data_IF_044313219527
#
_entry.id   IF_044313219527
#
_cell.length_a   1.000
_cell.length_b   1.000
_cell.length_c   1.000
_cell.angle_alpha   90.00
_cell.angle_beta   90.00
_cell.angle_gamma   90.00
#
_symmetry.space_group_name_H-M   'P 1'
#
loop_
_entity.id
_entity.type
_entity.pdbx_description
1 polymer ?
#
# COMPACT_ATOMS: atom_id res chain seq x y z
N UNK A 1 33.60 12.66 -7.22
CA UNK A 1 32.16 12.44 -7.12
C UNK A 1 31.93 11.21 -8.07
N UNK A 2 31.71 9.92 -7.12
CA UNK A 2 31.57 8.44 -8.11
C UNK A 2 30.40 8.04 -7.98
N UNK A 3 29.90 8.01 -9.45
CA UNK A 3 28.69 7.65 -10.46
C UNK A 3 27.42 7.59 -9.21
N UNK A 4 26.33 8.45 -9.88
CA UNK A 4 24.93 8.56 -9.35
C UNK A 4 24.12 7.58 -9.56
N UNK A 5 24.77 6.30 -10.33
CA UNK A 5 24.11 5.62 -11.48
C UNK A 5 23.79 3.95 -10.59
N UNK A 6 22.86 3.74 -10.86
CA UNK A 6 22.19 2.27 -10.09
C UNK A 6 22.55 1.39 -11.11
N UNK A 7 23.56 -0.08 -10.24
CA UNK A 7 24.69 -1.32 -10.63
C UNK A 7 22.81 -1.76 -12.08
N UNK A 8 23.45 -2.25 -12.60
CA UNK A 8 22.67 -2.83 -13.76
C UNK A 8 21.69 -4.23 -12.72
N UNK A 9 22.12 -5.39 -12.36
CA UNK A 9 21.16 -5.91 -11.36
C UNK A 9 20.00 -5.03 -11.04
N UNK A 10 20.54 -4.23 -10.17
CA UNK A 10 19.43 -3.32 -9.43
C UNK A 10 18.46 -2.93 -10.41
N UNK A 11 19.01 -2.16 -11.19
CA UNK A 11 18.52 -1.63 -12.57
C UNK A 11 17.31 -2.64 -13.04
N UNK A 12 17.61 -3.77 -13.51
CA UNK A 12 16.76 -5.04 -13.83
C UNK A 12 16.19 -5.05 -12.37
N UNK A 13 16.22 -5.55 -11.44
CA UNK A 13 15.25 -6.03 -10.14
C UNK A 13 14.20 -4.47 -9.41
N UNK A 14 14.41 -3.24 -9.89
CA UNK A 14 13.53 -1.72 -9.84
C UNK A 14 12.31 -2.00 -11.17
N UNK A 15 12.85 -2.43 -11.94
CA UNK A 15 12.17 -2.85 -13.16
C UNK A 15 10.98 -4.00 -12.98
N UNK A 16 11.62 -4.97 -12.79
CA UNK A 16 10.98 -5.95 -11.72
C UNK A 16 9.91 -5.70 -11.19
N UNK A 17 10.44 -5.12 -10.12
CA UNK A 17 9.67 -4.66 -8.75
C UNK A 17 8.31 -3.83 -9.36
N UNK A 18 8.72 -2.53 -10.19
CA UNK A 18 8.03 -2.16 -10.78
C UNK A 18 7.04 -2.36 -11.60
N UNK A 19 7.26 -3.12 -12.04
CA UNK A 19 5.68 -3.72 -13.18
C UNK A 19 5.14 -4.77 -12.25
N UNK A 20 5.56 -5.01 -11.39
CA UNK A 20 4.87 -6.35 -10.29
C UNK A 20 3.63 -5.38 -9.45
N UNK A 21 4.51 -4.30 -9.20
CA UNK A 21 3.29 -4.07 -8.06
C UNK A 21 2.55 -2.93 -8.85
N UNK A 22 2.90 -2.21 -9.96
CA UNK A 22 1.61 -1.96 -10.84
C UNK A 22 0.78 -2.84 -11.23
N UNK A 23 1.26 -4.09 -11.42
CA UNK A 23 -0.25 -5.20 -12.16
C UNK A 23 -0.42 -5.47 -11.05
N UNK A 24 -0.37 -5.89 -9.49
CA UNK A 24 -0.30 -6.46 -8.19
C UNK A 24 -1.61 -5.69 -7.87
N UNK A 25 -0.76 -4.05 -7.82
CA UNK A 25 -2.13 -3.28 -6.75
C UNK A 25 -3.07 -2.66 -8.28
N UNK A 26 -2.53 -2.88 -9.36
CA UNK A 26 -3.35 -1.72 -10.35
C UNK A 26 -5.07 -2.80 -10.47
N UNK A 27 -4.56 -3.83 -10.58
CA UNK A 27 -5.53 -4.89 -10.48
C UNK A 27 -6.54 -5.09 -9.57
N UNK A 28 -5.61 -4.89 -8.49
CA UNK A 28 -6.84 -4.65 -6.57
C UNK A 28 -7.44 -3.45 -6.62
N UNK A 29 -7.04 -2.40 -7.23
CA UNK A 29 -7.44 -1.07 -7.19
C UNK A 29 -8.73 -0.98 -8.21
N UNK A 30 -8.66 -2.13 -8.95
CA UNK A 30 -9.73 -2.04 -9.89
C UNK A 30 -11.45 -2.38 -9.49
N UNK A 31 -11.17 -3.40 -8.57
CA UNK A 31 -12.36 -4.54 -8.31
C UNK A 31 -13.16 -3.46 -7.87
N UNK A 32 -13.48 -2.10 -7.32
CA UNK A 32 -14.43 -1.63 -7.16
C UNK A 32 -15.76 -1.32 -8.28
N UNK A 33 -15.45 -1.71 -9.68
CA UNK A 33 -15.83 -1.36 -10.74
C UNK A 33 -16.42 -3.04 -11.37
N UNK A 34 -16.73 -3.81 -10.45
CA UNK A 34 -17.09 -5.12 -10.36
C UNK A 34 -18.06 -5.12 -9.83
N UNK A 35 -18.04 -4.22 -8.36
CA UNK A 35 -19.32 -4.50 -7.50
C UNK A 35 -20.71 -4.46 -8.30
N UNK A 36 -21.20 -3.11 -9.19
CA UNK A 36 -22.06 -2.97 -9.64
C UNK A 36 -22.33 -4.06 -10.76
N UNK A 37 -21.73 -4.46 -11.56
CA UNK A 37 -22.28 -5.52 -12.12
C UNK A 37 -22.47 -6.97 -11.94
N UNK A 38 -21.34 -7.69 -10.85
CA UNK A 38 -21.64 -8.99 -10.61
C UNK A 38 -23.05 -8.75 -9.08
N UNK A 39 -23.00 -7.58 -8.14
CA UNK A 39 -24.47 -7.36 -7.74
C UNK A 39 -25.65 -7.99 -8.15
N UNK A 40 -25.55 -7.10 -9.67
CA UNK A 40 -26.87 -6.84 -10.51
C UNK A 40 -26.96 -8.49 -11.48
N UNK A 41 -25.93 -9.39 -11.57
CA UNK A 41 -26.41 -10.86 -12.35
C UNK A 41 -26.87 -11.39 -11.33
N UNK A 42 -26.57 -11.34 -9.97
CA UNK A 42 -26.74 -11.80 -8.78
C UNK A 42 -28.26 -11.90 -7.91
N UNK A 43 -28.44 -10.69 -8.09
CA UNK A 43 -29.25 -9.95 -7.25
C UNK A 43 -28.65 -9.83 -5.69
N UNK A 44 -27.58 -9.56 -5.73
CA UNK A 44 -26.70 -9.39 -4.60
C UNK A 44 -27.16 -8.10 -4.09
N UNK A 45 -26.97 -7.93 -2.46
CA UNK A 45 -27.29 -6.39 -2.24
C UNK A 45 -25.22 -6.08 -2.19
N UNK A 46 -25.11 -4.79 -2.10
CA UNK A 46 -23.85 -4.29 -2.40
C UNK A 46 -22.36 -4.81 -0.96
N UNK A 47 -23.06 -5.42 -0.01
CA UNK A 47 -22.85 -5.37 1.41
C UNK A 47 -21.60 -7.09 0.72
N UNK A 48 -22.25 -8.26 0.38
CA UNK A 48 -21.84 -9.06 -0.13
C UNK A 48 -20.79 -9.10 -0.68
N UNK A 49 -20.22 -8.30 -1.74
CA UNK A 49 -19.16 -8.13 -2.76
C UNK A 49 -18.08 -7.13 -1.49
N UNK A 50 -18.54 -6.06 -0.93
CA UNK A 50 -17.68 -5.01 0.42
C UNK A 50 -17.53 -5.87 1.46
N UNK A 51 -18.14 -7.07 1.66
CA UNK A 51 -17.31 -7.67 2.88
C UNK A 51 -15.65 -8.79 2.08
N UNK A 52 -16.64 -9.17 0.93
CA UNK A 52 -15.54 -9.47 0.39
C UNK A 52 -14.05 -9.02 0.29
N UNK A 53 -14.23 -7.50 -0.35
CA UNK A 53 -13.21 -6.85 0.22
C UNK A 53 -12.60 -6.31 1.08
N UNK A 54 -13.87 -6.52 2.36
CA UNK A 54 -12.89 -6.16 3.97
C UNK A 54 -12.22 -7.21 4.13
N UNK A 55 -12.91 -8.37 3.75
CA UNK A 55 -11.77 -9.76 4.09
C UNK A 55 -10.71 -9.66 3.60
N UNK A 56 -10.35 -9.70 2.42
CA UNK A 56 -9.22 -9.62 1.26
C UNK A 56 -8.06 -8.38 2.57
N UNK A 57 -8.75 -6.96 2.65
CA UNK A 57 -7.55 -6.31 3.50
C UNK A 57 -7.00 -6.90 4.59
N UNK A 58 -8.18 -7.35 5.32
CA UNK A 58 -7.93 -7.70 6.61
C UNK A 58 -7.06 -9.43 6.62
N UNK A 59 -7.02 -10.20 5.61
CA UNK A 59 -6.20 -11.33 5.64
C UNK A 59 -4.92 -10.68 4.61
N UNK A 60 -4.85 -9.91 3.45
CA UNK A 60 -3.75 -9.69 2.86
C UNK A 60 -2.66 -8.81 4.47
N UNK A 61 -3.62 -7.82 5.26
CA UNK A 61 -2.66 -7.86 6.52
C UNK A 61 -2.13 -8.16 7.48
N UNK A 62 -3.28 -9.46 8.29
CA UNK A 62 -2.57 -10.27 9.13
C UNK A 62 -1.63 -11.38 8.75
N UNK A 63 -1.51 -12.08 7.57
CA UNK A 63 -1.09 -13.03 6.96
C UNK A 63 0.43 -12.07 6.23
N UNK A 64 0.62 -10.56 6.46
CA UNK A 64 1.92 -9.86 5.82
C UNK A 64 3.05 -10.36 6.49
N UNK A 65 3.05 -10.40 7.48
CA UNK A 65 4.10 -10.36 8.79
C UNK A 65 4.67 -11.95 8.19
N UNK A 66 3.71 -13.19 7.97
CA UNK A 66 4.53 -14.25 7.93
C UNK A 66 4.72 -14.77 6.61
N UNK A 67 4.14 -14.14 5.55
CA UNK A 67 4.90 -14.43 4.08
C UNK A 67 6.01 -13.29 4.32
N UNK A 68 6.05 -12.37 4.91
CA UNK A 68 7.17 -11.39 5.43
C UNK A 68 8.21 -12.57 5.37
N UNK A 69 8.24 -13.05 6.46
CA UNK A 69 9.30 -13.98 7.40
C UNK A 69 9.68 -15.22 6.14
N UNK A 70 8.96 -15.67 5.56
CA UNK A 70 9.29 -16.45 4.31
C UNK A 70 9.95 -16.08 3.60
N UNK A 71 9.66 -14.62 2.77
CA UNK A 71 10.54 -14.04 2.11
C UNK A 71 11.85 -13.43 2.19
N UNK A 72 11.91 -13.03 3.73
CA UNK A 72 13.34 -12.78 4.41
C UNK A 72 13.93 -13.99 4.65
N UNK A 73 13.56 -15.33 4.59
CA UNK A 73 14.45 -16.71 4.79
C UNK A 73 14.40 -17.54 3.52
N UNK A 74 13.86 -17.37 2.68
CA UNK A 74 14.00 -18.17 1.54
C UNK A 74 14.13 -16.90 0.10
N UNK A 75 13.75 -16.15 0.40
CA UNK A 75 14.13 -15.12 -0.77
C UNK A 75 12.53 -14.63 -1.56
N UNK A 76 12.21 -13.36 -2.05
CA UNK A 76 11.57 -12.54 -2.19
C UNK A 76 10.78 -13.23 -3.79
N UNK A 77 11.52 -14.37 -4.10
CA UNK A 77 11.22 -14.79 -5.13
C UNK A 77 10.10 -15.58 -5.58
N UNK A 78 10.68 -16.66 -4.66
CA UNK A 78 9.87 -17.64 -4.15
C UNK A 78 8.12 -17.37 -3.85
N UNK A 79 8.70 -16.85 -2.75
CA UNK A 79 7.15 -15.71 -2.58
C UNK A 79 5.93 -15.17 -3.49
N UNK A 80 6.83 -14.41 -4.35
CA UNK A 80 6.05 -13.97 -5.13
C UNK A 80 5.17 -14.49 -6.55
N UNK A 81 6.71 -15.45 -6.69
CA UNK A 81 5.68 -17.12 -7.80
C UNK A 81 4.71 -17.40 -6.97
N UNK A 82 4.53 -17.77 -5.75
CA UNK A 82 3.70 -18.47 -5.37
C UNK A 82 2.49 -17.42 -4.94
N UNK A 83 2.28 -16.53 -4.67
CA UNK A 83 1.65 -15.03 -4.41
C UNK A 83 0.85 -14.75 -5.79
N UNK A 84 1.45 -14.97 -7.02
CA UNK A 84 1.49 -14.77 -8.20
C UNK A 84 0.49 -15.84 -9.18
N UNK A 85 0.77 -17.27 -8.57
CA UNK A 85 -0.51 -18.20 -8.68
C UNK A 85 -1.71 -18.20 -8.09
N UNK A 86 -1.47 -17.98 -6.63
CA UNK A 86 -2.57 -17.68 -6.00
C UNK A 86 -3.57 -16.54 -6.41
N UNK A 87 -2.83 -15.30 -6.87
CA UNK A 87 -3.48 -14.41 -7.65
C UNK A 87 -4.36 -14.45 -8.69
N UNK A 88 -3.98 -15.71 -9.79
CA UNK A 88 -4.21 -15.85 -11.10
C UNK A 88 -5.85 -16.77 -10.84
N UNK A 89 -5.46 -17.76 -9.44
CA UNK A 89 -6.18 -18.47 -8.91
C UNK A 89 -7.44 -18.07 -8.91
N UNK A 90 -7.33 -16.91 -7.66
CA UNK A 90 -8.10 -15.93 -7.30
C UNK A 90 -9.04 -15.22 -8.03
N UNK A 91 -8.30 -14.45 -9.06
CA UNK A 91 -9.19 -14.12 -10.30
C UNK A 91 -10.34 -15.02 -11.25
N UNK A 92 -9.74 -15.66 -11.54
CA UNK A 92 -10.29 -17.15 -12.17
C UNK A 92 -11.16 -17.84 -11.20
N UNK A 93 -11.41 -17.60 -10.41
CA UNK A 93 -12.43 -18.40 -9.13
C UNK A 93 -13.36 -17.24 -9.02
N UNK A 94 -13.05 -15.70 -8.51
CA UNK A 94 -13.63 -14.93 -8.50
C UNK A 94 -14.59 -14.57 -10.08
N UNK A 95 -14.26 -14.99 -10.55
CA UNK A 95 -14.91 -14.99 -12.33
C UNK A 95 -15.98 -16.24 -12.62
N UNK A 96 -15.32 -16.85 -11.93
CA UNK A 96 -16.70 -18.53 -11.63
C UNK A 96 -18.11 -18.22 -10.59
N UNK A 97 -17.93 -17.28 -9.94
CA UNK A 97 -17.91 -16.52 -8.50
C UNK A 97 -19.73 -16.60 -8.41
N UNK A 98 -20.38 -18.01 -8.30
CA UNK A 98 -22.11 -17.66 -8.25
C UNK A 98 -22.78 -17.51 -6.83
N UNK A 99 -22.05 -17.34 -5.78
CA UNK A 99 -22.69 -17.30 -4.85
C UNK A 99 -21.56 -16.51 -3.70
N UNK A 100 -21.91 -15.98 -2.72
CA UNK A 100 -21.51 -14.69 -2.04
C UNK A 100 -20.30 -15.31 -1.22
N UNK A 101 -20.86 -16.57 -0.61
CA UNK A 101 -19.74 -17.55 0.20
C UNK A 101 -18.25 -17.87 -0.68
N UNK A 102 -19.03 -18.37 -1.82
CA UNK A 102 -17.74 -18.41 -2.74
C UNK A 102 -16.39 -17.52 -3.59
N UNK A 103 -17.29 -16.24 -4.07
CA UNK A 103 -16.82 -14.60 -3.59
C UNK A 103 -15.66 -14.59 -2.56
N UNK A 104 -16.33 -14.97 -0.95
CA UNK A 104 -15.63 -14.81 0.37
C UNK A 104 -14.43 -15.19 -0.11
N UNK A 105 -14.37 -16.53 -0.68
CA UNK A 105 -13.25 -17.37 -0.55
C UNK A 105 -12.21 -17.12 -1.89
N UNK A 106 -13.10 -16.36 -2.92
CA UNK A 106 -12.07 -16.26 -3.61
C UNK A 106 -11.30 -14.73 -3.71
N UNK A 107 -12.49 -13.67 -3.43
CA UNK A 107 -11.84 -12.68 -3.78
C UNK A 107 -11.31 -11.99 -2.80
N UNK A 108 -11.82 -12.29 -1.51
CA UNK A 108 -11.78 -12.72 0.50
C UNK A 108 -10.50 -12.85 0.86
N UNK A 109 -10.75 -14.66 0.49
CA UNK A 109 -9.21 -15.13 1.11
C UNK A 109 -7.84 -15.71 0.52
N UNK A 110 -8.61 -16.28 -0.84
CA UNK A 110 -7.39 -16.28 -1.88
C UNK A 110 -6.46 -15.15 -2.17
N UNK A 111 -7.69 -14.48 -2.71
CA UNK A 111 -6.30 -12.98 -3.07
C UNK A 111 -6.11 -12.36 -2.16
N UNK A 112 -6.66 -12.37 -0.50
CA UNK A 112 -5.91 -11.67 0.09
C UNK A 112 -4.73 -12.37 0.58
N UNK A 113 -4.61 -13.80 0.33
CA UNK A 113 -3.16 -14.45 0.81
C UNK A 113 -2.47 -14.22 -0.48
N UNK A 114 -3.07 -13.90 -1.56
CA UNK A 114 -1.84 -13.71 -3.23
C UNK A 114 -1.43 -11.77 -2.80
N UNK A 115 -2.14 -11.03 -2.13
CA UNK A 115 -1.74 -10.32 -2.02
C UNK A 115 -0.50 -9.41 -1.11
N UNK A 116 -0.84 -10.23 0.40
CA UNK A 116 0.32 -10.47 1.46
C UNK A 116 1.91 -10.71 0.84
N UNK A 117 1.33 -11.72 -0.73
CA UNK A 117 2.63 -12.61 -1.59
C UNK A 117 3.56 -11.43 -2.32
N UNK A 118 2.70 -10.25 -2.93
CA UNK A 118 3.11 -9.50 -4.39
C UNK A 118 2.25 -8.07 -4.11
N UNK A 119 2.74 -7.67 -2.77
CA UNK A 119 2.50 -6.06 -2.33
C UNK A 119 4.13 -5.43 -1.70
N UNK A 120 4.09 -4.39 -1.25
CA UNK A 120 4.76 -3.57 -0.89
C UNK A 120 5.68 -3.82 -0.25
N UNK A 121 5.21 -4.38 0.86
CA UNK A 121 6.30 -5.24 2.27
C UNK A 121 7.23 -5.77 1.37
N UNK A 122 6.89 -6.63 0.58
CA UNK A 122 8.07 -7.60 -0.44
C UNK A 122 8.88 -7.05 -1.15
N UNK A 123 8.40 -6.27 -2.13
CA UNK A 123 9.12 -5.59 -3.08
C UNK A 123 10.27 -4.70 -3.12
N UNK A 124 9.47 -3.84 -2.07
CA UNK A 124 10.26 -2.63 -1.36
C UNK A 124 11.05 -3.33 -0.31
N UNK A 125 11.04 -4.35 0.24
CA UNK A 125 12.37 -4.65 1.24
C UNK A 125 13.23 -5.72 0.62
N UNK A 126 12.59 -6.46 -0.75
CA UNK A 126 13.64 -6.58 -1.80
C UNK A 126 14.91 -6.17 -2.80
N UNK A 127 13.77 -4.39 -3.19
CA UNK A 127 14.81 -3.69 -3.10
C UNK A 127 15.40 -2.73 -2.75
N UNK A 128 15.28 -2.55 -1.34
CA UNK A 128 15.79 -1.93 -0.05
C UNK A 128 17.32 -2.81 0.47
N UNK A 129 16.65 -4.08 -0.09
CA UNK A 129 18.21 -5.05 0.61
C UNK A 129 19.23 -5.14 -0.42
N UNK A 130 18.64 -4.88 -1.88
CA UNK A 130 19.51 -4.77 -3.20
C UNK A 130 20.41 -3.42 -3.40
N UNK A 131 19.74 -2.38 -2.87
CA UNK A 131 20.24 -1.06 -3.02
C UNK A 131 21.29 -0.53 -1.75
N UNK A 132 22.09 0.35 -2.29
CA UNK A 132 23.16 0.71 -1.02
C UNK A 132 22.08 1.34 -0.18
N UNK A 133 23.05 2.12 1.06
CA UNK A 133 22.22 2.64 2.33
C UNK A 133 21.67 3.54 1.62
N UNK A 134 22.30 4.57 0.87
CA UNK A 134 22.71 5.99 0.58
C UNK A 134 21.19 5.81 -0.57
N UNK A 135 21.06 5.05 -1.20
CA UNK A 135 19.64 5.10 -2.73
C UNK A 135 18.86 4.23 -2.03
N UNK A 136 18.40 3.77 -0.99
CA UNK A 136 17.99 2.97 -0.81
C UNK A 136 16.48 3.65 -0.59
N UNK A 137 16.46 4.52 -0.03
CA UNK A 137 15.00 5.21 0.44
C UNK A 137 14.32 5.86 -1.52
N UNK A 138 15.22 5.94 -1.72
CA UNK A 138 15.44 6.49 -3.83
C UNK A 138 14.46 5.20 -4.37
N UNK A 139 15.36 3.93 -4.16
CA UNK A 139 15.10 2.52 -4.78
C UNK A 139 13.76 2.38 -4.51
N UNK A 140 13.40 2.56 -3.11
CA UNK A 140 11.85 2.26 -2.69
C UNK A 140 10.69 2.98 -2.88
N UNK A 141 11.27 4.25 -3.56
CA UNK A 141 10.11 5.16 -3.78
C UNK A 141 9.68 4.94 -5.45
N UNK A 142 10.91 4.93 -5.81
CA UNK A 142 10.86 4.54 -7.15
C UNK A 142 9.76 3.61 -7.53
N UNK A 143 9.97 2.17 -6.87
CA UNK A 143 8.95 1.06 -7.37
C UNK A 143 7.78 1.37 -6.85
N UNK A 144 7.92 1.94 -5.50
CA UNK A 144 6.37 2.67 -5.04
C UNK A 144 5.84 3.63 -5.61
N UNK A 145 6.32 4.35 -6.84
CA UNK A 145 5.90 5.17 -7.43
C UNK A 145 5.10 4.87 -8.82
N UNK A 146 5.90 3.35 -9.07
CA UNK A 146 5.15 2.43 -10.33
C UNK A 146 3.91 1.91 -9.93
N UNK A 147 4.34 1.23 -8.32
CA UNK A 147 2.76 0.89 -8.36
C UNK A 147 1.81 1.94 -8.49
N UNK A 148 1.82 2.97 -7.82
CA UNK A 148 0.40 4.29 -8.28
C UNK A 148 0.21 4.42 -9.81
N UNK A 149 1.43 4.31 -10.66
CA UNK A 149 1.04 4.14 -12.28
C UNK A 149 0.40 3.23 -12.46
N UNK A 150 0.61 1.63 -11.93
CA UNK A 150 -0.25 0.66 -11.95
C UNK A 150 -1.33 0.97 -11.90
N UNK A 151 -1.93 1.35 -10.69
CA UNK A 151 -3.21 2.02 -10.26
C UNK A 151 -4.36 2.46 -11.14
N UNK A 152 -3.35 3.27 -12.15
CA UNK A 152 -3.81 4.71 -12.56
C UNK A 152 -4.09 3.92 -14.28
N UNK A 153 -3.22 3.52 -14.47
CA UNK A 153 -3.37 2.67 -15.77
C UNK A 153 -4.45 1.67 -15.83
N UNK A 154 -4.71 0.91 -14.54
CA UNK A 154 -5.57 -0.39 -14.94
C UNK A 154 -7.03 0.09 -14.53
N UNK A 155 -7.31 1.25 -13.58
CA UNK A 155 -8.68 1.76 -13.49
C UNK A 155 -9.13 1.94 -15.07
N UNK A 156 -8.91 2.45 -15.87
CA UNK A 156 -9.34 2.80 -17.47
C UNK A 156 -9.64 1.60 -18.58
N UNK A 157 -8.26 0.68 -18.04
CA UNK A 157 -8.23 -0.14 -18.62
C UNK A 157 -9.15 -1.31 -18.63
N UNK A 158 -9.55 -1.50 -16.81
CA UNK A 158 -10.51 -2.52 -16.62
C UNK A 158 -12.51 -1.96 -17.02
N UNK A 159 -12.33 -0.77 -17.02
CA UNK A 159 -13.73 -0.02 -17.39
C UNK A 159 -13.82 -0.83 -18.98
N UNK A 160 -13.07 -0.83 -19.48
CA UNK A 160 -12.55 -0.67 -20.91
C UNK A 160 -13.28 -2.29 -20.75
N UNK A 161 -12.52 -3.25 -20.35
CA UNK A 161 -12.77 -4.32 -20.31
C UNK A 161 -14.06 -5.32 -19.93
N UNK A 162 -14.71 -4.04 -19.27
CA UNK A 162 -15.96 -4.77 -18.24
C UNK A 162 -17.12 -4.15 -19.25
N UNK A 163 -16.87 -2.93 -19.99
CA UNK A 163 -17.89 -2.56 -21.30
C UNK A 163 -17.88 -3.08 -22.54
N UNK A 164 -16.67 -3.59 -22.88
CA UNK A 164 -16.64 -4.87 -24.28
C UNK A 164 -16.93 -6.42 -23.89
N UNK A 165 -16.53 -6.74 -22.62
CA UNK A 165 -16.05 -8.17 -22.79
C UNK A 165 -17.45 -8.64 -21.60
N UNK A 166 -17.70 -7.63 -20.76
CA UNK A 166 -18.19 -8.07 -19.52
C UNK A 166 -17.29 -8.93 -18.62
N UNK A 167 -18.03 -8.62 -17.40
CA UNK A 167 -17.37 -8.63 -15.87
C UNK A 167 -16.21 -10.03 -16.21
N UNK A 168 -16.88 -10.94 -16.13
CA UNK A 168 -16.29 -12.43 -15.94
C UNK A 168 -14.83 -12.56 -17.24
N UNK A 169 -15.02 -12.32 -18.60
CA UNK A 169 -14.14 -11.93 -19.27
C UNK A 169 -12.81 -10.87 -18.62
N UNK A 170 -13.07 -10.27 -18.41
CA UNK A 170 -12.44 -8.73 -17.48
C UNK A 170 -11.73 -9.56 -16.48
N UNK A 171 -11.95 -10.17 -15.97
CA UNK A 171 -11.44 -10.78 -14.42
C UNK A 171 -10.01 -12.32 -15.09
N UNK A 172 -10.98 -12.71 -16.23
CA UNK A 172 -9.79 -13.71 -17.16
C UNK A 172 -8.21 -13.07 -17.64
N UNK A 173 -9.00 -12.08 -18.49
CA UNK A 173 -7.96 -11.14 -18.82
C UNK A 173 -6.74 -10.83 -17.66
N UNK A 174 -7.81 -9.84 -16.52
CA UNK A 174 -6.61 -9.56 -15.47
C UNK A 174 -5.55 -10.71 -15.00
N UNK A 175 -6.48 -11.99 -14.73
CA UNK A 175 -5.46 -13.10 -14.47
C UNK A 175 -4.29 -13.69 -15.60
N UNK A 176 -4.75 -13.25 -16.42
CA UNK A 176 -3.51 -13.70 -17.27
C UNK A 176 -2.45 -12.32 -17.45
N UNK A 177 -2.91 -10.99 -17.47
CA UNK A 177 -1.98 -9.92 -16.87
C UNK A 177 -1.21 -10.63 -15.89
N UNK A 178 -1.65 -10.28 -14.69
CA UNK A 178 -1.31 -11.06 -13.84
C UNK A 178 -0.14 -11.60 -13.56
N UNK A 179 -0.04 -13.35 -14.34
CA UNK A 179 0.60 -14.16 -14.64
C UNK A 179 1.81 -13.86 -14.93
N UNK A 180 2.13 -12.84 -15.41
CA UNK A 180 3.56 -11.85 -15.67
C UNK A 180 3.67 -11.87 -14.64
N UNK A 181 3.59 -11.76 -13.09
CA UNK A 181 4.14 -11.61 -11.93
C UNK A 181 4.83 -13.34 -11.95
N UNK A 182 4.86 -14.28 -12.38
CA UNK A 182 5.61 -15.13 -11.82
C UNK A 182 6.94 -15.33 -12.68
N UNK A 183 7.02 -14.97 -14.23
CA UNK A 183 8.56 -14.34 -15.27
C UNK A 183 9.42 -13.72 -14.77
N UNK A 184 8.39 -12.50 -13.95
CA UNK A 184 9.29 -11.29 -13.40
C UNK A 184 9.61 -11.65 -12.07
N UNK A 185 9.55 -12.75 -11.02
CA UNK A 185 9.80 -12.81 -10.23
C UNK A 185 11.23 -13.11 -10.34
N UNK A 186 11.49 -13.59 -11.75
CA UNK A 186 13.13 -14.03 -11.40
C UNK A 186 14.12 -12.67 -11.36
N UNK A 187 13.62 -11.49 -11.63
CA UNK A 187 14.06 -10.23 -11.71
C UNK A 187 14.72 -9.66 -9.92
N UNK A 188 14.03 -10.71 -9.04
CA UNK A 188 14.04 -10.46 -7.83
C UNK A 188 15.06 -11.33 -7.14
N UNK A 189 16.17 -11.66 -8.07
CA UNK A 189 17.46 -12.31 -7.41
C UNK A 189 18.64 -11.79 -7.52
N UNK A 190 18.56 -10.63 -7.21
CA UNK A 190 19.77 -9.59 -7.21
C UNK A 190 20.44 -10.19 -5.75
N UNK A 191 21.69 -10.35 -5.72
CA UNK A 191 22.54 -10.53 -4.38
C UNK A 191 22.31 -9.16 -3.35
N UNK A 192 22.38 -9.84 -2.03
CA UNK A 192 22.12 -8.66 -1.43
C UNK A 192 23.52 -7.65 -1.71
N UNK A 193 23.03 -6.16 -1.17
CA UNK A 193 24.21 -5.28 -1.13
C UNK A 193 25.08 -5.92 -0.20
N UNK A 194 26.30 -6.44 -0.11
CA UNK A 194 27.60 -6.47 0.33
C UNK A 194 28.26 -5.10 1.02
N UNK A 195 27.60 -4.34 2.13
CA UNK A 195 29.00 -3.34 2.28
C UNK A 195 30.66 -4.05 2.69
N UNK A 196 31.08 -3.27 1.94
CA UNK A 196 32.59 -4.19 2.03
C UNK A 196 32.43 -4.61 3.87
N UNK A 197 33.77 -5.25 4.04
CA UNK A 197 33.71 -6.10 5.24
C UNK A 197 34.68 -4.82 5.92
N UNK A 198 33.63 -3.97 6.66
CA UNK A 198 34.45 -3.55 7.93
C UNK A 198 34.60 -4.58 9.14
N UNK A 199 35.86 -4.82 9.57
CA UNK A 199 35.43 -6.32 10.83
C UNK A 199 34.93 -5.65 11.67
N UNK A 200 33.89 -6.19 12.22
CA UNK A 200 33.31 -6.46 13.28
C UNK A 200 32.22 -7.08 12.62
N UNK A 201 32.43 -8.78 13.16
CA UNK A 201 31.65 -9.74 13.01
C UNK A 201 30.54 -9.84 14.62
N UNK A 202 29.56 -8.96 14.17
CA UNK A 202 28.17 -8.92 15.51
C UNK A 202 27.85 -10.17 15.03
N UNK A 203 27.42 -10.81 16.37
CA UNK A 203 26.39 -12.52 16.05
C UNK A 203 25.59 -12.04 15.78
N UNK A 204 25.11 -12.87 14.45
CA UNK A 204 23.71 -12.79 13.68
C UNK A 204 22.81 -12.80 14.62
N UNK A 205 22.16 -11.92 14.97
CA UNK A 205 20.64 -11.80 15.56
C UNK A 205 20.10 -13.38 15.12
N UNK A 206 19.18 -14.13 16.06
CA UNK A 206 17.97 -15.12 15.44
C UNK A 206 16.61 -14.60 15.05
N UNK A 207 15.66 -15.09 14.84
CA UNK A 207 14.74 -14.83 13.94
C UNK A 207 13.65 -14.47 15.40
N UNK A 208 14.01 -15.17 16.68
CA UNK A 208 13.08 -14.73 17.83
C UNK A 208 13.62 -13.50 18.59
N UNK A 209 15.20 -13.13 18.47
CA UNK A 209 15.73 -12.81 19.05
C UNK A 209 15.16 -10.85 18.41
N UNK A 210 15.16 -10.94 17.24
CA UNK A 210 14.84 -9.77 16.40
C UNK A 210 13.67 -9.39 16.71
N UNK A 211 12.56 -10.46 16.93
CA UNK A 211 10.99 -10.50 17.53
C UNK A 211 10.74 -9.70 18.67
N UNK A 212 11.32 -10.13 19.33
CA UNK A 212 11.57 -9.74 21.19
C UNK A 212 12.40 -8.24 20.94
N UNK A 213 13.18 -8.08 20.24
CA UNK A 213 13.80 -6.49 20.26
C UNK A 213 12.59 -5.90 19.37
N UNK A 214 12.29 -6.07 18.41
CA UNK A 214 11.39 -4.93 17.50
C UNK A 214 9.77 -5.03 18.87
N UNK A 215 9.25 -6.31 19.92
CA UNK A 215 8.08 -5.89 20.62
C UNK A 215 8.40 -4.70 21.62
N UNK A 216 9.60 -4.86 22.30
CA UNK A 216 10.66 -4.07 23.36
C UNK A 216 10.53 -2.35 22.82
N UNK A 217 11.21 -2.41 21.55
CA UNK A 217 11.42 -0.97 20.95
C UNK A 217 10.26 -0.13 20.65
N UNK A 218 9.83 0.64 21.72
CA UNK A 218 8.95 1.66 21.33
C UNK A 218 8.73 2.87 20.31
N UNK A 219 9.76 3.07 19.51
CA UNK A 219 9.60 3.70 18.46
C UNK A 219 8.95 2.88 17.54
N UNK A 220 8.99 1.98 17.14
CA UNK A 220 8.93 0.43 16.11
C UNK A 220 7.05 0.46 16.35
N UNK A 221 6.71 0.99 17.48
CA UNK A 221 5.15 0.60 17.60
C UNK A 221 4.67 2.16 17.52
N UNK A 222 5.06 3.37 17.64
CA UNK A 222 4.41 4.45 17.29
C UNK A 222 4.71 4.81 15.51
N UNK A 223 5.82 4.21 15.20
CA UNK A 223 5.68 4.07 13.51
C UNK A 223 4.62 3.20 12.84
N UNK A 224 4.38 2.48 13.66
CA UNK A 224 2.98 1.39 13.45
C UNK A 224 1.49 2.27 13.61
N UNK A 225 1.44 2.67 15.08
CA UNK A 225 0.48 3.41 14.93
C UNK A 225 0.42 4.63 14.00
N UNK A 226 1.37 5.29 13.47
CA UNK A 226 1.52 6.63 12.30
C UNK A 226 0.77 5.68 11.37
N UNK A 227 1.47 4.72 10.55
CA UNK A 227 0.98 3.77 9.42
C UNK A 227 -0.28 3.59 9.74
N UNK A 228 -1.34 2.73 10.54
CA UNK A 228 -2.33 2.99 11.15
C UNK A 228 -3.30 4.40 10.34
N UNK A 229 -2.98 5.50 10.93
CA UNK A 229 -3.59 6.69 10.58
C UNK A 229 -3.92 6.79 9.10
N UNK A 230 -2.64 6.23 8.48
CA UNK A 230 -2.35 6.50 6.85
C UNK A 230 -3.34 5.77 6.34
N UNK A 231 -3.55 4.16 6.67
CA UNK A 231 -4.44 3.22 6.37
C UNK A 231 -5.93 3.55 6.61
N UNK A 232 -6.20 4.20 7.61
CA UNK A 232 -7.39 4.75 8.07
C UNK A 232 -7.85 6.10 6.74
N UNK A 233 -7.23 6.88 6.62
CA UNK A 233 -7.18 8.68 5.74
C UNK A 233 -7.52 7.99 4.38
N UNK A 234 -6.68 6.85 3.75
CA UNK A 234 -6.47 6.39 2.80
C UNK A 234 -7.90 5.72 2.20
N UNK A 235 -8.02 4.51 2.74
CA UNK A 235 -9.42 3.41 2.76
C UNK A 235 -10.27 4.82 3.15
N UNK A 236 -10.81 5.58 3.64
CA UNK A 236 -11.93 6.73 4.04
C UNK A 236 -12.13 7.69 2.90
N UNK A 237 -10.94 7.86 2.34
CA UNK A 237 -11.48 9.32 1.63
C UNK A 237 -11.59 8.45 0.23
N UNK A 238 -10.80 7.48 -0.17
CA UNK A 238 -10.96 6.69 -1.63
C UNK A 238 -12.23 5.72 -1.68
N UNK A 239 -13.08 5.73 -0.55
CA UNK A 239 -14.38 4.64 -0.06
C UNK A 239 -15.46 5.88 -0.12
N UNK A 240 -15.14 6.52 0.88
CA UNK A 240 -16.27 7.91 0.70
C UNK A 240 -16.41 8.72 0.60
N UNK A 241 -15.81 9.44 -0.40
CA UNK A 241 -15.44 11.21 -0.72
C UNK A 241 -16.28 10.97 -2.37
N UNK A 242 -16.55 9.98 -2.86
CA UNK A 242 -17.39 10.08 -4.46
C UNK A 242 -18.78 10.11 -3.96
N UNK A 243 -19.33 9.38 -2.52
CA UNK A 243 -20.39 9.41 -1.87
C UNK A 243 -20.74 10.35 -1.35
N UNK A 244 -20.15 11.12 -0.57
CA UNK A 244 -19.82 12.61 -0.17
C UNK A 244 -20.44 13.82 -1.26
N UNK A 245 -19.96 13.35 -2.54
CA UNK A 245 -19.75 14.70 -3.95
C UNK A 245 -21.16 14.51 -4.00
N UNK A 246 -21.23 12.79 -4.04
CA UNK A 246 -22.73 12.92 -4.67
C UNK A 246 -23.71 13.38 -3.59
N UNK A 247 -24.16 13.35 -2.35
CA UNK A 247 -24.68 13.98 -1.26
C UNK A 247 -24.78 15.40 -1.70
N UNK A 248 -23.86 16.49 -2.11
CA UNK A 248 -23.68 17.63 -2.19
C UNK A 248 -23.75 17.78 -3.63
N UNK A 249 -24.62 16.58 -4.70
CA UNK A 249 -24.90 17.30 -5.93
C UNK A 249 -23.95 17.44 -6.85
N UNK A 250 -22.95 16.59 -6.82
CA UNK A 250 -21.72 16.62 -7.79
C UNK A 250 -21.86 15.59 -8.79
N UNK A 251 -21.89 15.46 -9.71
CA UNK A 251 -21.49 14.01 -10.79
C UNK A 251 -20.78 12.97 -10.43
N UNK A 252 -21.30 11.52 -10.30
CA UNK A 252 -20.32 10.82 -10.40
C UNK A 252 -18.97 10.41 -11.29
N UNK A 253 -18.74 11.25 -11.60
CA UNK A 253 -17.75 11.80 -12.45
C UNK A 253 -16.72 12.63 -11.90
N UNK A 254 -17.18 13.60 -11.40
CA UNK A 254 -16.27 13.99 -10.42
C UNK A 254 -15.72 13.40 -9.22
N UNK A 255 -16.16 12.71 -8.50
CA UNK A 255 -15.75 11.50 -8.04
C UNK A 255 -14.41 10.75 -8.66
N UNK A 256 -14.71 10.46 -9.94
CA UNK A 256 -13.70 9.70 -10.71
C UNK A 256 -12.76 9.92 -10.89
N UNK A 257 -12.65 11.38 -11.16
CA UNK A 257 -11.49 12.45 -11.55
C UNK A 257 -10.63 12.85 -10.65
N UNK A 258 -11.45 13.06 -9.54
CA UNK A 258 -11.17 12.80 -7.97
C UNK A 258 -9.71 12.05 -7.78
N UNK A 259 -10.44 10.62 -7.86
CA UNK A 259 -9.25 9.69 -7.65
C UNK A 259 -8.42 9.18 -8.59
N UNK A 260 -8.85 9.40 -9.70
CA UNK A 260 -7.50 9.33 -11.26
C UNK A 260 -6.39 10.62 -10.58
N UNK A 261 -6.94 11.73 -10.33
CA UNK A 261 -6.26 13.03 -9.94
C UNK A 261 -5.04 12.51 -8.70
N UNK A 262 -5.46 11.83 -7.94
CA UNK A 262 -4.87 11.39 -6.47
C UNK A 262 -4.06 10.23 -7.24
N UNK A 263 -4.73 9.23 -8.00
CA UNK A 263 -3.68 8.23 -8.59
C UNK A 263 -2.24 8.86 -8.91
N UNK A 264 -2.35 9.88 -10.22
CA UNK A 264 -1.44 10.57 -10.63
C UNK A 264 -0.59 10.91 -10.01
N UNK A 265 -0.53 12.25 -9.18
CA UNK A 265 -0.24 13.09 -8.53
C UNK A 265 1.09 11.68 -7.02
N UNK A 266 -0.04 11.00 -6.82
CA UNK A 266 0.77 10.09 -6.09
C UNK A 266 1.90 9.00 -6.52
N UNK A 267 1.58 8.85 -7.43
CA UNK A 267 3.29 8.66 -8.57
C UNK A 267 4.57 9.95 -8.26
N UNK A 268 4.01 11.27 -8.22
CA UNK A 268 5.22 12.58 -7.95
C UNK A 268 5.13 12.43 -6.85
N UNK A 269 4.11 11.95 -5.70
CA UNK A 269 4.20 12.03 -4.60
C UNK A 269 5.39 10.97 -3.69
N UNK A 270 5.00 9.94 -4.28
CA UNK A 270 5.64 8.50 -3.55
C UNK A 270 7.49 8.79 -4.05
N UNK A 271 7.78 9.10 -5.66
CA UNK A 271 9.01 9.17 -5.79
C UNK A 271 9.52 10.61 -5.27
N UNK A 272 9.22 11.62 -4.76
CA UNK A 272 9.60 12.43 -4.24
C UNK A 272 9.73 12.06 -2.53
N UNK A 273 8.82 11.61 -1.94
CA UNK A 273 9.51 10.89 -0.39
C UNK A 273 10.12 10.04 -0.27
N UNK A 274 10.48 9.33 -1.67
CA UNK A 274 11.68 8.37 -1.23
C UNK A 274 13.12 8.70 -1.47
N UNK A 275 12.79 10.37 -2.41
CA UNK A 275 14.16 10.96 -2.61
C UNK A 275 14.34 11.35 -1.75
N UNK A 276 13.37 12.40 -1.01
CA UNK A 276 14.11 13.73 0.08
C UNK A 276 14.41 12.70 1.46
N UNK A 277 13.61 10.83 1.47
CA UNK A 277 14.07 10.16 2.67
C UNK A 277 15.70 10.02 2.48
N UNK A 278 16.32 9.77 1.51
CA UNK A 278 17.26 9.75 1.30
C UNK A 278 18.18 10.44 1.49
N UNK A 279 18.04 12.45 2.09
CA UNK A 279 18.40 13.54 1.86
C UNK A 279 18.07 13.84 3.48
N UNK A 280 17.30 13.61 4.21
CA UNK A 280 16.89 13.77 5.39
C UNK A 280 16.00 12.65 6.27
N UNK A 281 15.65 13.59 7.61
CA UNK A 281 15.27 12.48 8.35
C UNK A 281 13.56 12.02 8.08
N UNK A 282 13.96 10.71 8.12
CA UNK A 282 12.28 10.21 7.41
C UNK A 282 11.07 10.01 8.86
N UNK A 283 11.53 10.30 9.87
CA UNK A 283 10.54 10.29 10.80
C UNK A 283 9.74 12.14 10.72
N UNK A 284 10.78 13.08 10.70
CA UNK A 284 10.11 14.26 10.80
C UNK A 284 9.59 14.22 8.88
N UNK A 285 10.07 13.46 7.55
CA UNK A 285 8.99 14.12 6.59
C UNK A 285 8.10 13.44 6.85
N UNK A 286 7.61 12.22 7.61
CA UNK A 286 6.15 11.89 8.05
C UNK A 286 5.34 12.82 8.75
N UNK A 287 6.25 13.16 9.81
CA UNK A 287 5.81 14.68 10.45
C UNK A 287 4.65 15.47 9.56
N UNK A 288 5.68 16.26 8.86
CA UNK A 288 5.07 16.58 7.45
C UNK A 288 4.12 16.19 6.51
N UNK A 289 4.11 15.31 6.47
CA UNK A 289 2.81 14.47 5.75
C UNK A 289 1.97 14.45 6.20
N UNK A 290 1.62 13.63 7.72
CA UNK A 290 0.68 13.66 8.27
C UNK A 290 -0.33 15.56 8.13
N UNK A 291 0.90 16.11 8.54
CA UNK A 291 0.63 17.48 9.45
C UNK A 291 -0.67 18.62 8.13
N UNK A 292 -0.04 18.00 6.74
CA UNK A 292 0.20 18.80 5.85
C UNK A 292 -1.09 17.92 5.13
N UNK A 293 -1.54 16.51 5.22
CA UNK A 293 -2.90 15.92 5.29
C UNK A 293 -3.97 16.94 6.00
N UNK A 294 -3.39 16.84 7.33
CA UNK A 294 -4.66 17.27 8.37
C UNK A 294 -5.33 18.94 7.10
N UNK A 295 -4.21 19.66 7.48
CA UNK A 295 -4.27 20.98 7.11
C UNK A 295 -5.26 20.53 5.53
N UNK A 296 -4.84 19.91 4.69
CA UNK A 296 -5.43 19.53 3.05
C UNK A 296 -7.04 19.44 3.61
N UNK A 297 -7.23 18.60 4.84
CA UNK A 297 -8.67 18.06 4.77
C UNK A 297 -9.43 19.26 5.22
N UNK A 298 -8.44 20.05 6.90
CA UNK A 298 -9.22 20.95 7.12
C UNK A 298 -9.63 22.15 5.72
N UNK A 299 -9.03 22.64 4.91
CA UNK A 299 -9.13 23.02 4.34
C UNK A 299 -10.09 23.07 2.82
N UNK A 300 -10.12 21.60 2.73
CA UNK A 300 -11.32 20.87 1.88
C UNK A 300 -12.53 21.51 2.50
N UNK A 301 -12.51 20.53 3.65
CA UNK A 301 -13.78 21.32 4.60
C UNK A 301 -14.62 22.99 4.60
N UNK A 302 -13.42 23.21 5.07
CA UNK A 302 -13.11 25.14 4.99
C UNK A 302 -14.14 25.79 3.91
N UNK A 303 -13.23 25.63 2.44
CA UNK A 303 -13.18 26.42 1.40
C UNK A 303 -14.53 25.56 1.03
N UNK A 304 -15.50 26.52 0.17
CA UNK A 304 -16.69 26.71 -0.49
C UNK A 304 -16.41 25.11 -1.34
N UNK A 305 -17.66 24.30 -1.65
CA UNK A 305 -17.23 23.20 -2.38
C UNK A 305 -17.32 23.60 -3.89
N UNK A 306 -16.45 22.98 -4.92
CA UNK A 306 -16.78 23.62 -6.28
C UNK A 306 -15.83 22.45 -6.47
N UNK A 307 -16.06 22.22 -7.69
CA UNK A 307 -14.81 21.02 -8.99
C UNK A 307 -13.80 21.73 -8.62
N UNK A 308 -13.15 22.84 -8.61
CA UNK A 308 -11.78 23.32 -8.46
C UNK A 308 -11.14 23.05 -6.90
N UNK A 309 -12.22 23.08 -6.04
CA UNK A 309 -11.65 22.83 -4.70
C UNK A 309 -11.76 21.31 -4.27
N UNK A 310 -12.63 20.61 -4.93
CA UNK A 310 -12.39 18.67 -5.24
C UNK A 310 -11.19 18.38 -5.81
N UNK A 311 -10.73 19.29 -6.70
CA UNK A 311 -9.55 19.27 -8.18
C UNK A 311 -8.22 19.16 -7.37
N UNK A 312 -7.90 20.21 -6.78
CA UNK A 312 -7.37 21.12 -5.74
C UNK A 312 -7.54 20.00 -4.76
N UNK A 313 -8.09 19.69 -4.29
CA UNK A 313 -8.02 18.71 -2.57
C UNK A 313 -7.15 17.25 -3.22
N UNK A 314 -8.04 16.48 -4.72
CA UNK A 314 -7.33 15.16 -5.01
C UNK A 314 -5.72 15.36 -5.41
N UNK A 315 -5.08 16.59 -6.00
CA UNK A 315 -4.10 17.00 -6.39
C UNK A 315 -3.33 16.71 -5.04
N UNK A 316 -3.37 17.74 -4.16
CA UNK A 316 -2.57 17.69 -2.65
C UNK A 316 -3.07 16.11 -2.51
N UNK A 317 -4.21 15.69 -2.14
CA UNK A 317 -3.91 14.14 -1.56
C UNK A 317 -2.97 13.60 -2.21
N UNK A 318 -3.30 13.26 -3.55
CA UNK A 318 -2.41 12.53 -4.36
C UNK A 318 -0.47 12.87 -4.06
N UNK A 319 -0.05 13.78 -3.88
CA UNK A 319 1.17 13.82 -3.60
C UNK A 319 1.34 13.31 -2.35
N UNK A 320 0.43 13.64 -1.24
CA UNK A 320 0.64 12.82 0.16
C UNK A 320 0.18 11.75 0.44
N UNK A 321 -0.53 10.53 -0.60
CA UNK A 321 -1.74 9.12 -0.18
C UNK A 321 -0.75 7.88 -0.15
N UNK A 322 0.24 7.64 -0.96
CA UNK A 322 1.27 6.58 -0.45
C UNK A 322 3.15 6.84 -0.29
N UNK A 323 2.96 8.37 -0.07
CA UNK A 323 4.15 8.94 0.00
C UNK A 323 4.57 8.11 1.47
N UNK A 324 4.01 7.96 2.54
CA UNK A 324 4.35 7.53 3.54
C UNK A 324 5.27 5.73 3.19
N UNK A 325 4.83 5.46 2.74
CA UNK A 325 5.37 3.72 2.27
C UNK A 325 6.78 3.67 2.20
N UNK A 326 7.33 4.49 1.08
CA UNK A 326 8.72 4.82 1.28
C UNK A 326 9.81 5.20 2.38
N UNK A 327 9.41 5.90 3.43
CA UNK A 327 9.25 6.57 4.53
C UNK A 327 10.05 5.55 5.53
N UNK A 328 8.34 5.00 5.77
CA UNK A 328 8.11 3.95 6.61
C UNK A 328 8.95 2.53 6.54
N UNK A 329 9.42 2.19 5.53
CA UNK A 329 9.46 1.08 5.56
C UNK A 329 11.36 1.60 5.73
N UNK A 330 11.82 2.63 4.91
CA UNK A 330 13.14 2.89 5.12
C UNK A 330 13.31 3.45 6.91
N UNK A 331 12.61 3.78 7.27
CA UNK A 331 13.03 3.24 8.86
C UNK A 331 13.47 2.30 9.78
N UNK A 332 12.20 1.24 9.35
CA UNK A 332 12.26 -0.28 9.61
C UNK A 332 13.82 -0.38 8.89
N UNK A 333 14.15 -0.72 7.65
CA UNK A 333 15.41 -0.67 7.69
C UNK A 333 16.81 -0.30 8.29
N UNK A 334 16.63 1.21 8.35
CA UNK A 334 17.57 2.24 9.63
C UNK A 334 17.45 1.30 10.84
N UNK A 335 16.21 1.08 11.53
CA UNK A 335 16.13 0.76 13.18
C UNK A 335 16.92 -1.24 13.17
N UNK A 336 15.95 -2.14 11.96
CA UNK A 336 16.96 -3.18 12.27
C UNK A 336 17.14 -4.18 11.38
N UNK A 337 17.93 -2.89 10.44
CA UNK A 337 19.05 -3.66 9.66
C UNK A 337 17.94 -4.09 7.61
N UNK A 338 18.33 -5.03 7.04
CA UNK A 338 17.97 -5.68 5.91
C UNK A 338 17.35 -6.82 6.11
N UNK A 339 17.80 -7.79 7.26
CA UNK A 339 18.06 -8.77 7.35
C UNK A 339 16.59 -9.62 7.03
N UNK A 340 15.55 -8.85 8.16
CA UNK A 340 13.94 -9.38 8.72
C UNK A 340 13.28 -8.26 8.06
N UNK A 341 13.51 -7.49 7.40
CA UNK A 341 13.01 -6.13 6.15
C UNK A 341 11.72 -6.62 6.21
N UNK A 342 11.56 -7.34 5.53
CA UNK A 342 10.02 -7.96 4.81
C UNK A 342 8.85 -8.22 6.06
N UNK A 343 9.42 -8.97 7.36
CA UNK A 343 8.65 -9.13 8.21
C UNK A 343 8.16 -8.34 8.86
N UNK A 344 8.78 -7.45 9.13
CA UNK A 344 9.12 -6.25 10.32
C UNK A 344 8.43 -5.33 9.89
N UNK A 345 8.50 -4.77 8.04
CA UNK A 345 7.56 -4.09 7.51
C UNK A 345 6.04 -4.88 7.13
N UNK A 346 6.19 -5.89 7.40
CA UNK A 346 4.74 -6.83 7.24
C UNK A 346 3.99 -6.09 8.66
N UNK A 347 4.91 -6.08 9.85
CA UNK A 347 3.83 -6.54 10.67
C UNK A 347 3.28 -4.91 11.08
N UNK A 348 4.43 -3.56 10.12
CA UNK A 348 4.03 -2.07 10.72
C UNK A 348 2.67 -2.00 9.67
N UNK A 349 2.87 -2.64 8.17
CA UNK A 349 1.40 -2.97 7.25
C UNK A 349 0.57 -3.63 7.78
N UNK A 350 0.55 -4.03 8.76
CA UNK A 350 -0.90 -4.69 9.44
C UNK A 350 -1.25 -3.27 10.09
N UNK A 351 -1.17 -2.71 10.89
CA UNK A 351 -1.72 -1.95 11.44
C UNK A 351 -2.64 -0.90 10.56
N UNK A 352 -1.61 -0.71 9.40
CA UNK A 352 -2.31 0.36 8.58
C UNK A 352 -3.73 -0.56 7.80
N UNK A 353 -3.53 -1.55 7.46
CA UNK A 353 -4.52 -2.73 7.12
C UNK A 353 -5.92 -2.42 8.37
N UNK A 354 -5.36 -2.44 9.64
CA UNK A 354 -6.41 -2.19 10.52
C UNK A 354 -7.03 -0.76 10.46
N UNK A 355 -5.81 0.15 10.38
CA UNK A 355 -6.49 1.41 10.28
C UNK A 355 -7.48 1.60 8.61
N UNK A 356 -7.10 1.05 7.87
CA UNK A 356 -7.81 0.87 6.56
C UNK A 356 -9.68 0.07 6.48
N UNK A 357 -9.75 -0.33 7.38
CA UNK A 357 -10.34 -1.89 8.19
C UNK A 357 -11.42 -0.36 8.32
N UNK A 358 -11.33 0.28 9.89
CA UNK A 358 -11.85 1.23 10.33
C UNK A 358 -12.35 2.51 9.76
N UNK A 359 -11.51 2.62 8.83
CA UNK A 359 -11.87 3.94 7.63
C UNK A 359 -12.77 3.73 7.18
N UNK A 360 -13.03 2.53 6.50
CA UNK A 360 -13.73 2.46 5.26
C UNK A 360 -14.97 1.63 6.23
N UNK A 361 -15.11 0.92 7.45
CA UNK A 361 -16.40 0.81 8.07
C UNK A 361 -17.16 2.19 8.46
N UNK A 362 -16.55 2.30 9.83
CA UNK A 362 -16.53 3.46 10.31
C UNK A 362 -17.17 4.72 9.47
N UNK A 363 -16.70 4.86 8.10
CA UNK A 363 -17.59 5.83 7.70
C UNK A 363 -18.98 5.75 7.40
N UNK A 364 -18.56 4.07 6.62
CA UNK A 364 -20.40 3.97 6.47
C UNK A 364 -21.28 3.88 7.61
N UNK A 365 -20.62 3.19 8.62
CA UNK A 365 -21.70 3.57 9.58
C UNK A 365 -22.03 4.58 10.39
N UNK A 366 -21.12 5.60 10.39
CA UNK A 366 -21.56 7.37 10.51
C UNK A 366 -22.85 7.63 9.37
N UNK A 367 -22.28 7.86 8.03
CA UNK A 367 -23.22 7.73 7.28
C UNK A 367 -24.59 7.18 7.03
N UNK A 368 -25.05 5.66 7.15
CA UNK A 368 -26.07 5.55 8.00
C UNK A 368 -26.80 5.75 9.39
N UNK A 369 -25.92 5.97 10.47
CA UNK A 369 -26.61 6.83 11.32
C UNK A 369 -26.95 8.13 11.36
N UNK A 370 -26.19 8.87 10.63
CA UNK A 370 -26.25 10.39 10.52
C UNK A 370 -26.23 11.22 8.96
N UNK A 371 -27.01 10.50 8.20
CA UNK A 371 -26.67 10.91 6.80
C UNK A 371 -25.52 12.17 6.64
N UNK A 372 -24.57 11.66 7.43
CA UNK A 372 -23.22 12.54 6.59
C UNK A 372 -22.11 12.15 7.21
N UNK A 373 -21.03 12.51 6.97
CA UNK A 373 -19.33 12.32 7.29
C UNK A 373 -18.89 13.04 8.24
N UNK A 374 -19.20 14.05 9.01
CA UNK A 374 -18.76 14.94 9.32
C UNK A 374 -18.04 14.36 10.53
N UNK A 375 -18.49 13.39 10.92
CA UNK A 375 -17.78 12.93 12.51
C UNK A 375 -16.32 12.44 11.79
N UNK A 376 -16.10 11.48 10.95
CA UNK A 376 -15.43 11.10 10.47
C UNK A 376 -14.24 11.58 9.93
N UNK A 377 -14.57 12.71 9.11
CA UNK A 377 -13.78 14.11 8.33
C UNK A 377 -13.07 14.27 10.45
N UNK A 378 -13.59 14.51 10.87
CA UNK A 378 -13.19 15.27 12.64
C UNK A 378 -12.22 14.30 12.98
N UNK A 379 -12.42 12.82 12.81
CA UNK A 379 -11.87 12.11 13.45
C UNK A 379 -10.50 11.73 12.80
N UNK A 380 -10.35 12.02 11.18
CA UNK A 380 -9.46 12.33 10.31
C UNK A 380 -8.26 13.21 10.92
N UNK A 381 -9.04 14.33 11.09
CA UNK A 381 -8.05 15.72 11.34
C UNK A 381 -7.22 15.03 12.53
N UNK A 382 -8.06 14.68 13.83
CA UNK A 382 -7.26 14.47 14.89
C UNK A 382 -6.09 13.38 14.81
N UNK A 383 -6.88 12.42 13.83
CA UNK A 383 -5.79 11.21 13.50
C UNK A 383 -4.27 12.05 12.42
N UNK A 384 -4.53 13.19 12.06
CA UNK A 384 -3.70 13.95 11.72
C UNK A 384 -2.24 13.98 12.64
N UNK A 385 -2.87 14.86 13.62
CA UNK A 385 -2.69 15.56 14.72
C UNK A 385 -2.05 13.85 15.42
N UNK A 386 -2.85 13.00 15.96
CA UNK A 386 -1.82 12.08 16.22
C UNK A 386 -0.77 11.53 15.37
N UNK A 387 -1.05 11.26 14.20
CA UNK A 387 0.07 11.17 13.15
C UNK A 387 1.43 12.25 13.10
N UNK A 388 1.48 12.94 13.55
CA UNK A 388 2.68 14.09 14.09
C UNK A 388 2.76 14.02 15.25
N UNK A 389 2.12 13.57 16.23
CA UNK A 389 2.70 13.22 17.65
C UNK A 389 3.34 11.71 17.68
N UNK A 390 2.95 11.32 17.01
CA UNK A 390 3.83 9.43 17.23
C UNK A 390 4.93 9.88 16.64
N UNK A 391 5.00 10.22 15.48
CA UNK A 391 6.33 10.56 14.63
C UNK A 391 7.17 11.23 15.11
N UNK A 392 7.14 12.04 15.69
CA UNK A 392 7.62 13.12 16.99
C UNK A 392 8.76 11.97 17.59
N UNK A 393 8.17 10.94 18.74
CA UNK A 393 8.61 10.07 19.39
C UNK A 393 9.28 8.63 18.15
N UNK A 394 9.83 8.98 17.11
CA UNK A 394 10.39 7.90 15.98
C UNK A 394 11.49 8.51 16.30
N UNK A 395 12.59 7.39 16.96
CA UNK A 395 14.04 7.75 16.23
C UNK A 395 14.33 6.99 15.50
N UNK A 396 14.92 6.66 13.98
CA UNK A 396 15.10 6.14 13.08
C UNK A 396 16.72 5.19 13.45
N UNK A 397 17.52 5.63 14.13
CA UNK A 397 18.36 4.79 14.85
C UNK A 397 18.59 3.40 14.43
N UNK A 398 19.40 2.93 14.38
CA UNK A 398 20.24 1.26 14.67
C UNK A 398 20.05 0.90 16.12
N UNK A 399 18.99 -0.54 16.26
CA UNK A 399 18.90 -0.47 17.38
C UNK A 399 20.05 -1.70 17.58
N UNK A 400 19.92 -2.51 16.35
CA UNK A 400 21.01 -3.94 16.32
C UNK A 400 22.49 -2.95 16.83
N UNK A 401 22.79 -2.19 17.09
CA UNK A 401 23.93 -2.15 16.90
C UNK A 401 24.81 -1.31 18.34
N UNK A 402 23.22 -0.53 18.90
CA UNK A 402 23.33 0.12 20.80
C UNK A 402 23.28 -1.24 21.41
N UNK A 403 23.41 -2.53 21.75
CA UNK A 403 23.05 -3.57 22.46
C UNK A 403 24.88 -3.91 23.19
N UNK A 404 25.88 -3.05 23.07
CA UNK A 404 27.29 -3.16 23.20
C UNK A 404 27.73 -1.98 24.35
#
# INVERSE_FOLDING_TARGET
MSDRQFSKPLVSMLIGAAIILALSLGVRHAFGLYLVPMSQEFGWGHNVFSLAIAMQNLIWGAVQPVTGAFADKYGSKIVVIVGGLLYCIGLILMAMSSTGLFLNLSAGLILGLALSATSFPILLSAVGRAAPPEKRSLAMGIASAAGSFGQFIMLPTTLLLLQNFGWKSALVISAILVAMLIPLAWTLKAPMYQATPTATTQPEMGFKDILILAKNHKPFWFLALGFLVCGFQVVFIGIHLPGYLIDHGFSATTGTVFLALVGLFNVIGTYTAGWLGGKYSKPHLLMGLYGLRGVAIIAFLALPLSIYSVYAFGIVMGLLWLSTVPLTNGIVANMFGVKYLTMLSGIVFFSHQIGSFFGGWLGGVNHDLTGNYNVIWSVSILLSVLGVIVHFAVDEKSVVNNEN
#
